data_IF_126133717626
#
_entry.id   IF_126133717626
#
_cell.length_a   1.000
_cell.length_b   1.000
_cell.length_c   1.000
_cell.angle_alpha   90.00
_cell.angle_beta   90.00
_cell.angle_gamma   90.00
#
_symmetry.space_group_name_H-M   'P 1'
#
loop_
_entity.id
_entity.type
_entity.pdbx_description
1 polymer ?
#
# COMPACT_ATOMS: atom_id res chain seq x y z
N UNK A 1 8.03 -9.80 -13.13
CA UNK A 1 7.83 -9.64 -11.76
C UNK A 1 6.64 -9.36 -11.64
N UNK A 2 5.13 -10.08 -11.01
CA UNK A 2 3.85 -9.17 -10.61
C UNK A 2 4.24 -8.35 -9.42
N UNK A 3 4.07 -7.50 -9.09
CA UNK A 3 3.76 -6.81 -7.83
C UNK A 3 2.05 -6.35 -7.18
N UNK A 4 1.89 -6.01 -6.02
CA UNK A 4 0.88 -5.65 -5.65
C UNK A 4 1.08 -4.46 -4.77
N UNK A 5 0.40 -3.34 -4.23
CA UNK A 5 0.60 -2.53 -3.30
C UNK A 5 -1.18 -2.47 -2.69
N UNK A 6 -1.52 -3.31 -1.36
CA UNK A 6 -2.85 -3.11 -0.79
C UNK A 6 -2.84 -1.69 0.19
N UNK A 7 -3.89 -0.80 -0.36
CA UNK A 7 -4.11 0.49 0.10
C UNK A 7 -5.72 0.36 0.89
N UNK A 8 -6.12 1.37 1.97
CA UNK A 8 -7.22 1.54 2.22
C UNK A 8 -8.55 1.70 1.49
N UNK A 9 -8.00 2.92 0.52
CA UNK A 9 -9.38 3.62 -0.36
C UNK A 9 -8.87 4.33 -1.86
N UNK A 10 -9.27 4.37 -2.55
CA UNK A 10 -9.40 4.85 -3.96
C UNK A 10 -8.60 5.96 -3.95
N UNK A 11 -8.41 6.82 -3.16
CA UNK A 11 -7.89 8.03 -3.02
C UNK A 11 -6.58 7.94 -2.97
N UNK A 12 -6.16 6.80 -1.95
CA UNK A 12 -4.76 6.29 -2.22
C UNK A 12 -4.08 5.53 -3.24
N UNK A 13 -5.19 4.74 -4.10
CA UNK A 13 -4.46 4.08 -5.52
C UNK A 13 -4.36 5.60 -6.29
N UNK A 14 -5.23 6.51 -6.17
CA UNK A 14 -4.63 7.55 -7.40
C UNK A 14 -3.78 8.25 -6.61
N UNK A 15 -2.97 8.28 -5.19
CA UNK A 15 -1.57 8.82 -4.42
C UNK A 15 -0.55 8.00 -5.44
N UNK A 16 -0.83 6.41 -5.43
CA UNK A 16 0.28 5.69 -6.29
C UNK A 16 0.57 5.60 -7.15
N UNK A 17 -0.63 5.69 -8.00
CA UNK A 17 -0.36 6.42 -9.34
C UNK A 17 0.21 7.29 -10.26
N UNK A 18 0.10 8.39 -9.40
CA UNK A 18 0.81 9.85 -9.54
C UNK A 18 2.43 9.80 -9.67
N UNK A 19 2.77 8.29 -8.77
CA UNK A 19 4.00 8.49 -8.55
C UNK A 19 4.73 6.97 -9.30
N UNK A 20 4.06 5.97 -9.09
CA UNK A 20 4.50 4.74 -9.80
C UNK A 20 4.86 4.60 -11.43
N UNK A 21 5.96 4.24 -12.06
CA UNK A 21 6.90 4.15 -13.24
C UNK A 21 6.73 2.79 -13.89
N UNK A 22 6.07 2.33 -12.96
CA UNK A 22 6.23 0.06 -13.24
C UNK A 22 4.56 -0.29 -12.93
N UNK A 23 4.28 -1.00 -13.70
CA UNK A 23 2.56 -1.90 -13.79
C UNK A 23 2.83 -2.35 -12.39
N UNK A 24 1.93 -1.96 -11.38
CA UNK A 24 1.47 -2.52 -10.44
C UNK A 24 -0.15 -2.59 -10.19
N UNK A 25 -0.06 -3.80 -9.59
CA UNK A 25 -2.11 -4.19 -9.29
C UNK A 25 -2.16 -3.07 -7.93
N UNK A 26 -3.01 -2.17 -7.92
CA UNK A 26 -3.15 -1.25 -6.47
C UNK A 26 -4.59 -2.29 -5.97
N UNK A 27 -4.90 -2.73 -4.99
CA UNK A 27 -6.10 -3.53 -4.23
C UNK A 27 -6.24 -2.76 -3.12
N UNK A 28 -7.13 -2.09 -2.78
CA UNK A 28 -7.95 -1.40 -2.02
C UNK A 28 -8.79 -2.22 -1.36
N UNK A 29 -8.83 -1.90 -0.17
CA UNK A 29 -9.82 -2.86 0.67
C UNK A 29 -10.95 -2.15 1.09
N UNK A 30 -11.43 -1.18 0.62
CA UNK A 30 -12.29 -0.17 1.19
C UNK A 30 -13.04 -0.10 2.49
N UNK A 31 -12.17 0.41 3.05
CA UNK A 31 -11.98 -0.35 4.68
C UNK A 31 -12.66 -1.60 5.59
N UNK A 32 -12.28 -2.45 4.34
CA UNK A 32 -12.82 -4.11 5.12
C UNK A 32 -11.24 -4.55 5.98
N UNK A 33 -11.76 -4.98 7.22
CA UNK A 33 -10.60 -4.86 8.42
C UNK A 33 -10.66 -6.24 8.26
N UNK A 34 -11.99 -7.33 8.32
CA UNK A 34 -12.09 -8.38 9.02
C UNK A 34 -11.52 -9.30 7.99
N UNK A 35 -10.76 -10.31 9.12
CA UNK A 35 -9.79 -11.34 8.25
C UNK A 35 -10.78 -12.18 7.12
N UNK A 36 -12.14 -12.89 7.18
CA UNK A 36 -12.36 -13.84 6.30
C UNK A 36 -12.46 -12.78 4.68
N UNK A 37 -12.98 -11.83 4.88
CA UNK A 37 -13.37 -10.55 3.48
C UNK A 37 -11.76 -10.15 2.93
N UNK A 38 -10.46 -10.33 4.09
CA UNK A 38 -9.19 -10.31 3.55
C UNK A 38 -8.61 -11.37 2.88
N UNK A 39 -9.13 -12.62 3.36
CA UNK A 39 -9.17 -14.01 2.74
C UNK A 39 -9.25 -13.98 0.79
N UNK A 40 -10.77 -13.53 1.08
CA UNK A 40 -11.57 -13.27 -0.36
C UNK A 40 -10.93 -12.36 -0.86
N UNK A 41 -10.33 -11.29 -0.79
CA UNK A 41 -9.85 -9.78 -1.34
C UNK A 41 -8.91 -10.10 -1.56
N UNK A 42 -7.75 -11.17 -1.46
CA UNK A 42 -5.69 -10.78 -1.78
C UNK A 42 -6.01 -12.29 -1.99
N UNK A 43 -5.54 -12.37 -3.31
CA UNK A 43 -5.26 -13.57 -4.17
C UNK A 43 -3.65 -13.69 -4.12
N UNK A 44 -3.59 -14.04 -3.14
CA UNK A 44 -1.44 -13.71 -3.03
C UNK A 44 -0.64 -14.46 -3.73
N UNK A 45 -1.14 -15.93 -4.64
CA UNK A 45 -0.29 -16.84 -5.22
C UNK A 45 -0.71 -15.95 -6.34
N UNK A 46 -1.37 -14.93 -7.16
CA UNK A 46 -0.62 -13.71 -8.29
C UNK A 46 0.18 -13.32 -7.95
N UNK A 47 0.62 -13.28 -6.98
CA UNK A 47 1.63 -12.28 -6.78
C UNK A 47 3.29 -12.69 -6.66
N UNK A 48 4.12 -12.03 -7.04
CA UNK A 48 5.92 -12.44 -6.93
C UNK A 48 6.17 -11.44 -5.67
N UNK A 49 5.36 -10.33 -5.03
CA UNK A 49 5.39 -9.67 -3.86
C UNK A 49 4.81 -8.66 -4.08
N UNK A 50 4.28 -8.23 -2.72
CA UNK A 50 3.12 -7.75 -1.92
C UNK A 50 3.15 -7.01 -0.83
N UNK A 51 3.21 -5.46 -1.21
CA UNK A 51 2.83 -4.84 -0.22
C UNK A 51 1.98 -4.53 0.38
N UNK A 52 2.22 -3.45 1.69
CA UNK A 52 1.00 -2.86 2.22
C UNK A 52 1.58 -1.69 2.78
N UNK A 53 0.41 -0.47 2.58
CA UNK A 53 0.79 0.97 2.15
C UNK A 53 -0.44 1.24 2.73
N UNK A 54 -0.85 1.50 3.99
CA UNK A 54 -2.04 1.61 4.65
C UNK A 54 -1.81 3.03 5.70
N UNK A 55 -2.93 3.55 6.39
CA UNK A 55 -2.90 4.75 6.76
C UNK A 55 -2.18 4.64 8.31
N UNK A 56 -1.52 5.65 9.03
CA UNK A 56 -0.86 5.70 10.41
C UNK A 56 -1.99 6.44 11.31
N UNK A 57 -3.10 5.57 11.24
CA UNK A 57 -4.55 5.81 12.09
C UNK A 57 -4.67 4.58 12.89
N UNK A 58 -5.89 4.79 13.61
CA UNK A 58 -6.14 3.47 14.12
C UNK A 58 -6.95 2.27 13.63
N UNK A 59 -7.44 2.51 12.05
CA UNK A 59 -8.45 1.98 11.02
C UNK A 59 -7.07 0.87 10.67
N UNK A 60 -6.25 2.10 9.95
CA UNK A 60 -5.05 1.60 9.22
C UNK A 60 -4.19 0.47 10.19
N UNK A 61 -4.32 0.71 11.16
CA UNK A 61 -3.19 -0.21 12.57
C UNK A 61 -4.03 -1.16 12.75
N UNK A 62 -5.55 -1.30 12.73
CA UNK A 62 -6.32 -2.68 12.68
C UNK A 62 -5.96 -3.60 11.26
N UNK A 63 -6.33 -3.07 10.66
CA UNK A 63 -6.38 -3.30 9.23
C UNK A 63 -4.52 -4.22 8.96
N UNK A 64 -3.60 -3.33 9.50
CA UNK A 64 -1.84 -3.68 9.23
C UNK A 64 -1.95 -4.63 10.34
N UNK A 65 -2.82 -4.86 11.06
CA UNK A 65 -2.25 -6.55 12.43
C UNK A 65 -3.33 -7.60 11.82
N UNK A 66 -4.05 -7.49 11.10
CA UNK A 66 -4.99 -8.28 10.42
C UNK A 66 -4.15 -9.12 8.93
N UNK A 67 -3.64 -8.07 8.29
CA UNK A 67 -3.35 -8.54 7.30
C UNK A 67 -1.61 -9.31 7.47
N UNK A 68 -1.21 -8.69 8.91
CA UNK A 68 0.55 -9.70 8.90
C UNK A 68 -0.08 -10.83 9.71
N UNK A 69 -1.35 -11.32 10.29
CA UNK A 69 -2.06 -12.53 10.84
C UNK A 69 -2.04 -13.29 9.95
N UNK A 70 -2.64 -12.74 8.34
CA UNK A 70 -3.25 -13.77 7.39
C UNK A 70 -2.29 -13.99 6.68
N UNK A 71 -1.38 -12.57 6.43
CA UNK A 71 0.01 -12.63 5.22
C UNK A 71 1.10 -12.44 5.75
N UNK A 72 2.01 -13.36 6.38
CA UNK A 72 3.28 -12.87 7.51
C UNK A 72 4.51 -12.64 6.68
N UNK A 73 4.23 -12.92 5.04
CA UNK A 73 5.28 -12.44 3.89
C UNK A 73 4.91 -11.06 3.13
N UNK A 74 4.02 -10.71 3.75
CA UNK A 74 3.77 -9.55 3.32
C UNK A 74 4.57 -8.16 3.64
N UNK A 75 5.50 -7.53 2.83
CA UNK A 75 6.17 -6.44 2.97
C UNK A 75 5.39 -5.12 3.19
N UNK A 76 5.76 -4.56 4.43
CA UNK A 76 4.80 -3.47 5.35
C UNK A 76 5.26 -2.24 5.15
N UNK A 77 4.77 -1.40 4.24
CA UNK A 77 5.32 0.07 3.87
C UNK A 77 4.60 0.88 5.43
N UNK A 78 5.25 2.51 5.34
CA UNK A 78 5.07 2.82 6.18
C UNK A 78 4.79 4.73 5.67
N UNK A 79 4.36 5.39 5.87
CA UNK A 79 4.02 6.83 5.95
C UNK A 79 4.51 7.48 7.72
N UNK A 80 5.06 8.87 7.00
CA UNK A 80 5.65 9.71 8.66
C UNK A 80 3.78 9.31 9.17
N UNK A 81 4.02 9.14 10.56
CA UNK A 81 2.49 9.55 11.31
C UNK A 81 1.89 10.87 11.32
N UNK A 82 2.99 12.06 11.07
CA UNK A 82 2.15 13.57 10.74
C UNK A 82 1.61 13.49 9.59
N UNK A 83 1.77 12.59 8.73
CA UNK A 83 0.91 12.61 7.63
C UNK A 83 -0.72 12.07 8.28
N UNK A 84 -0.84 10.84 8.98
CA UNK A 84 -1.54 10.38 9.20
C UNK A 84 -2.14 9.28 8.05
N UNK A 85 -2.81 9.76 6.40
CA UNK A 85 -3.32 9.44 5.80
C UNK A 85 -1.94 9.47 4.53
N UNK A 86 -2.14 8.27 3.61
CA UNK A 86 -1.73 7.48 2.54
C UNK A 86 -2.16 9.11 1.31
N UNK A 87 -3.12 9.50 0.97
CA UNK A 87 -3.47 10.39 0.27
C UNK A 87 -2.94 11.37 0.86
N UNK A 88 -3.02 12.04 1.76
CA UNK A 88 -2.41 13.36 2.52
C UNK A 88 -0.92 13.11 2.94
N UNK A 89 -0.10 12.32 2.29
CA UNK A 89 1.32 11.84 2.34
C UNK A 89 2.37 12.81 1.39
N UNK A 90 2.81 13.96 1.32
CA UNK A 90 3.88 14.55 0.07
C UNK A 90 4.16 13.62 -1.21
N UNK A 91 3.96 13.76 -2.69
CA UNK A 91 4.21 13.01 -3.22
C UNK A 91 5.60 12.58 -3.21
N UNK A 92 6.49 13.75 -2.68
CA UNK A 92 7.98 13.45 -2.76
C UNK A 92 8.38 12.34 -1.76
N UNK A 93 7.72 12.04 -0.91
CA UNK A 93 7.58 11.15 0.59
C UNK A 93 7.13 9.68 0.33
N UNK A 94 5.86 9.80 -0.79
CA UNK A 94 5.47 8.55 -1.53
C UNK A 94 6.38 8.32 -2.25
N UNK A 95 7.02 8.35 -3.33
CA UNK A 95 8.43 8.34 -3.78
C UNK A 95 9.32 7.50 -3.32
N UNK A 96 10.24 8.42 -2.25
CA UNK A 96 11.02 7.87 -1.37
C UNK A 96 10.68 6.15 -0.76
N UNK A 97 9.47 6.59 -0.57
CA UNK A 97 8.98 5.06 0.22
C UNK A 97 8.76 3.86 -0.73
N UNK A 98 8.28 4.16 -1.88
CA UNK A 98 8.32 3.19 -2.65
C UNK A 98 9.38 3.01 -3.71
N UNK A 99 10.01 4.18 -3.86
CA UNK A 99 12.02 4.11 -4.09
C UNK A 99 12.61 3.08 -3.54
N UNK A 100 12.95 3.26 -2.29
CA UNK A 100 13.43 2.62 -1.19
C UNK A 100 12.60 0.92 -1.28
N UNK A 101 11.67 0.67 -1.65
CA UNK A 101 11.10 -0.59 -1.49
C UNK A 101 11.12 -1.05 -3.05
N UNK A 102 11.79 -0.92 -3.32
CA UNK A 102 12.18 -1.08 -5.29
C UNK A 102 11.20 -1.45 -6.21
N UNK A 103 10.66 -0.17 -6.37
CA UNK A 103 9.20 0.15 -6.98
C UNK A 103 10.23 1.10 -7.77
N UNK A 104 10.09 1.05 -9.26
CA UNK A 104 10.26 2.57 -10.18
C UNK A 104 9.21 3.61 -10.21
N UNK A 105 10.08 4.74 -9.95
CA UNK A 105 9.25 5.91 -9.78
C UNK A 105 9.25 7.01 -10.60
N UNK A 106 8.48 7.63 -10.87
CA UNK A 106 8.25 8.84 -11.93
C UNK A 106 9.11 9.81 -11.73
N UNK A 107 10.20 10.60 -12.53
CA UNK A 107 11.00 11.57 -12.22
C UNK A 107 10.69 12.55 -11.89
N UNK A 108 10.40 13.29 -11.01
CA UNK A 108 9.98 14.83 -10.48
C UNK A 108 11.15 15.85 -10.65
N UNK A 109 10.85 17.14 -11.07
CA UNK A 109 12.00 17.53 -11.80
C UNK A 109 11.16 18.59 -10.91
N UNK A 110 11.68 19.00 -9.61
CA UNK A 110 11.23 20.22 -8.95
C UNK A 110 12.36 21.67 -8.82
#
# INVERSE_FOLDING_TARGET
>A
MKKAIIVEGKTDREKLLQVLAEPVDIICTFGTSSLSKLEKLIDEENYDEVYVLVDADKAGSSLRRNIKYLFPNFRHLYTQKKYREVAATPLEEISKILSNAHFLVKEFYY
#
